data_IF_986879582471
#
_entry.id   IF_986879582471
#
_cell.length_a   1.000
_cell.length_b   1.000
_cell.length_c   1.000
_cell.angle_alpha   90.00
_cell.angle_beta   90.00
_cell.angle_gamma   90.00
#
_symmetry.space_group_name_H-M   'P 1'
#
loop_
_entity.id
_entity.type
_entity.pdbx_description
1 polymer ?
#
# COMPACT_ATOMS: atom_id res chain seq x y z
N UNK A 1 8.56 17.90 -1.13
CA UNK A 1 7.46 16.97 -2.61
C UNK A 1 7.63 15.48 -3.02
N UNK A 2 6.62 14.76 -2.35
CA UNK A 2 6.88 13.66 -2.35
C UNK A 2 6.54 13.39 -3.92
N UNK A 3 7.55 11.93 -4.48
CA UNK A 3 7.95 11.76 -5.79
C UNK A 3 8.07 9.87 -5.95
N UNK A 4 7.46 9.60 -6.75
CA UNK A 4 7.44 7.81 -7.02
C UNK A 4 8.18 7.78 -8.59
N UNK A 5 9.00 7.12 -8.45
CA UNK A 5 9.47 6.80 -9.78
C UNK A 5 9.35 5.26 -9.86
N UNK A 6 9.12 4.36 -10.77
CA UNK A 6 9.03 3.02 -11.55
C UNK A 6 9.18 2.96 -12.69
N UNK A 7 10.80 1.65 -12.54
CA UNK A 7 10.77 1.22 -14.40
C UNK A 7 11.36 0.20 -14.57
N UNK A 8 10.31 -0.21 -15.54
CA UNK A 8 10.10 -1.34 -15.56
C UNK A 8 11.04 -1.67 -16.64
N UNK A 9 11.97 -3.20 -16.96
CA UNK A 9 12.38 -4.04 -17.98
C UNK A 9 11.69 -4.72 -18.50
N UNK A 10 11.63 -4.92 -19.85
CA UNK A 10 11.29 -6.43 -20.39
C UNK A 10 12.10 -6.90 -21.49
N UNK A 11 12.61 -8.26 -21.41
CA UNK A 11 13.43 -8.64 -22.49
C UNK A 11 12.66 -10.33 -22.53
N UNK A 12 12.49 -10.29 -24.05
CA UNK A 12 11.51 -11.28 -24.36
C UNK A 12 12.39 -12.03 -25.71
N UNK A 13 12.63 -13.57 -25.45
CA UNK A 13 13.48 -14.47 -26.24
C UNK A 13 12.95 -14.91 -27.05
N UNK A 14 11.48 -14.92 -26.43
CA UNK A 14 10.41 -16.09 -27.09
C UNK A 14 9.41 -15.45 -28.48
N UNK A 15 9.41 -16.47 -29.53
CA UNK A 15 8.24 -16.06 -30.20
C UNK A 15 6.67 -15.83 -30.07
N UNK A 16 6.22 -17.08 -29.07
CA UNK A 16 4.57 -16.88 -29.12
C UNK A 16 4.69 -16.32 -27.55
N UNK A 17 5.67 -15.78 -26.59
CA UNK A 17 5.00 -15.01 -25.62
C UNK A 17 4.11 -14.22 -25.77
N UNK A 18 3.07 -14.46 -24.47
CA UNK A 18 2.21 -13.29 -23.95
C UNK A 18 2.64 -12.77 -22.68
N UNK A 19 2.83 -11.43 -22.61
CA UNK A 19 3.23 -10.64 -21.33
C UNK A 19 2.27 -9.20 -21.19
N UNK A 20 1.72 -9.20 -19.77
CA UNK A 20 1.54 -7.90 -18.91
C UNK A 20 1.82 -7.33 -18.20
N UNK A 21 2.37 -5.90 -18.11
CA UNK A 21 2.87 -5.13 -17.31
C UNK A 21 2.14 -4.41 -16.71
N UNK A 22 1.74 -4.41 -15.24
CA UNK A 22 0.93 -3.04 -14.90
C UNK A 22 1.90 -2.53 -13.70
N UNK A 23 1.65 -1.32 -13.35
CA UNK A 23 2.34 -0.56 -12.01
C UNK A 23 1.18 0.62 -12.17
N UNK A 24 1.11 1.05 -10.58
CA UNK A 24 0.13 2.23 -9.95
C UNK A 24 0.47 2.52 -9.08
N UNK A 25 0.68 4.31 -9.47
CA UNK A 25 0.88 4.73 -8.24
C UNK A 25 -0.18 5.67 -7.30
N UNK A 26 -0.73 5.47 -6.40
CA UNK A 26 -1.67 6.59 -5.90
C UNK A 26 -0.96 7.42 -4.06
N UNK A 27 -2.44 7.90 -4.49
CA UNK A 27 -1.87 8.43 -2.73
C UNK A 27 -3.17 8.37 -1.98
N UNK A 28 -3.22 8.60 -0.90
CA UNK A 28 -4.27 8.61 0.00
C UNK A 28 -5.04 9.42 -0.15
N UNK A 29 -6.56 9.55 -0.93
CA UNK A 29 -7.42 10.25 -0.96
C UNK A 29 -8.07 11.28 0.31
N UNK A 30 -7.65 12.25 0.19
CA UNK A 30 -8.24 13.49 0.92
C UNK A 30 -9.99 13.47 1.02
N UNK A 31 -10.51 12.70 0.28
CA UNK A 31 -12.28 12.29 0.82
C UNK A 31 -12.07 11.50 1.46
N UNK A 32 -11.03 10.24 1.16
CA UNK A 32 -11.31 8.95 1.85
C UNK A 32 -10.92 9.08 3.29
N UNK A 33 -9.95 9.85 3.91
CA UNK A 33 -9.64 10.65 5.21
C UNK A 33 -11.11 11.17 5.70
N UNK A 34 -11.40 11.92 5.13
CA UNK A 34 -12.61 12.94 5.47
C UNK A 34 -13.75 12.09 6.17
N UNK A 35 -14.16 10.96 4.85
CA UNK A 35 -15.00 9.78 4.73
C UNK A 35 -14.99 8.98 6.48
N UNK A 36 -13.77 8.46 6.60
CA UNK A 36 -13.09 7.73 7.56
C UNK A 36 -13.44 8.52 9.16
N UNK A 37 -13.29 9.63 8.98
CA UNK A 37 -12.72 10.89 9.94
C UNK A 37 -14.11 10.96 10.57
N UNK A 38 -15.08 11.60 9.82
CA UNK A 38 -16.33 11.77 9.79
C UNK A 38 -17.57 10.72 10.74
N UNK A 39 -16.73 9.18 10.59
CA UNK A 39 -17.07 8.19 11.33
C UNK A 39 -16.66 8.01 12.45
N UNK A 40 -15.98 9.19 12.94
CA UNK A 40 -15.11 9.18 14.51
C UNK A 40 -13.72 8.30 14.45
N UNK A 41 -13.06 8.34 13.36
CA UNK A 41 -11.79 7.50 13.60
C UNK A 41 -10.75 8.77 13.74
N UNK A 42 -9.45 8.74 14.40
CA UNK A 42 -8.54 9.88 13.88
C UNK A 42 -8.10 9.67 12.90
N UNK A 43 -7.32 10.99 12.60
CA UNK A 43 -6.55 10.61 11.24
C UNK A 43 -6.00 9.65 11.09
N UNK A 44 -4.73 9.78 12.08
CA UNK A 44 -4.32 8.49 11.79
C UNK A 44 -4.72 7.37 11.76
N UNK A 45 -5.99 7.23 12.48
CA UNK A 45 -6.59 5.31 12.21
C UNK A 45 -7.02 5.70 11.14
N UNK A 46 -7.91 6.68 10.22
CA UNK A 46 -8.51 6.37 8.76
C UNK A 46 -6.95 5.86 7.94
N UNK A 47 -5.62 6.47 8.05
CA UNK A 47 -4.92 6.56 7.46
C UNK A 47 -4.00 5.33 7.95
N UNK A 48 -4.21 4.86 8.79
CA UNK A 48 -4.24 3.43 9.28
C UNK A 48 -4.70 2.36 8.33
N UNK A 49 -5.98 2.52 8.91
CA UNK A 49 -7.07 2.11 7.86
C UNK A 49 -7.13 1.54 6.23
N UNK A 50 -6.76 2.72 5.66
CA UNK A 50 -6.65 2.87 4.87
C UNK A 50 -5.31 2.41 3.67
N UNK A 51 -4.24 2.35 4.51
CA UNK A 51 -2.59 1.82 4.37
C UNK A 51 -3.02 0.26 4.46
N UNK A 52 -3.38 -0.10 5.53
CA UNK A 52 -3.69 -1.35 6.01
C UNK A 52 -4.42 -2.64 5.02
N UNK A 53 -5.38 -1.52 4.35
CA UNK A 53 -6.29 -2.22 2.96
C UNK A 53 -5.84 -2.58 1.65
N UNK A 54 -4.68 -1.56 1.69
CA UNK A 54 -3.89 -1.30 0.54
C UNK A 54 -2.92 -2.38 0.37
N UNK A 55 -2.11 -2.95 1.56
CA UNK A 55 -1.32 -4.04 1.86
C UNK A 55 -1.99 -5.73 2.23
N UNK A 56 -3.30 -5.29 2.37
CA UNK A 56 -3.86 -6.70 2.75
C UNK A 56 -3.70 -7.81 1.67
N UNK A 57 -3.79 -7.63 0.23
CA UNK A 57 -3.54 -8.14 -0.44
C UNK A 57 -1.85 -9.73 -0.69
N UNK A 58 -0.79 -8.58 -0.17
CA UNK A 58 0.37 -9.06 0.26
C UNK A 58 0.46 -9.41 1.55
N UNK A 59 -0.17 -9.18 2.67
CA UNK A 59 -0.44 -9.75 3.98
C UNK A 59 -0.85 -10.92 3.93
N UNK A 60 -1.97 -11.31 2.87
CA UNK A 60 -2.64 -12.20 3.01
C UNK A 60 -1.66 -13.34 2.41
N UNK A 61 -0.64 -13.61 1.86
CA UNK A 61 0.04 -14.37 1.02
C UNK A 61 0.91 -15.00 2.14
N UNK A 62 1.03 -14.31 3.17
CA UNK A 62 2.15 -14.37 4.59
C UNK A 62 1.47 -15.28 5.76
N UNK A 63 2.29 -16.44 5.81
CA UNK A 63 2.44 -16.99 7.23
C UNK A 63 1.44 -16.12 8.06
N UNK A 64 0.52 -16.66 8.93
CA UNK A 64 0.26 -16.14 10.34
C UNK A 64 1.17 -15.16 11.01
N UNK A 65 2.07 -16.10 11.51
CA UNK A 65 2.92 -15.40 12.25
C UNK A 65 3.46 -14.16 11.21
N UNK A 66 4.02 -14.33 10.66
CA UNK A 66 4.84 -12.93 9.84
C UNK A 66 3.66 -12.06 9.28
N UNK A 67 2.42 -12.56 8.99
CA UNK A 67 1.64 -11.42 8.88
C UNK A 67 1.51 -10.48 10.15
N UNK A 68 1.07 -10.99 11.43
CA UNK A 68 0.84 -10.37 11.93
C UNK A 68 2.05 -8.84 12.86
N UNK A 69 3.65 -9.96 12.34
CA UNK A 69 4.61 -8.90 12.71
C UNK A 69 4.66 -8.05 11.71
N UNK A 70 4.54 -7.99 10.49
CA UNK A 70 4.37 -7.09 9.32
C UNK A 70 3.46 -5.63 9.12
N UNK A 71 2.32 -6.02 10.30
CA UNK A 71 1.27 -4.93 10.40
C UNK A 71 2.05 -3.88 11.12
N UNK A 72 2.78 -4.43 12.35
CA UNK A 72 3.61 -3.75 13.68
C UNK A 72 4.05 -3.00 12.68
N UNK A 73 4.76 -3.67 11.88
CA UNK A 73 5.94 -2.67 11.46
C UNK A 73 5.72 -1.34 10.42
N UNK A 74 4.64 -1.89 10.31
CA UNK A 74 3.77 -0.52 8.93
C UNK A 74 3.42 0.22 9.81
N UNK A 75 2.49 0.39 11.04
CA UNK A 75 2.21 0.98 12.06
C UNK A 75 3.52 1.58 12.74
N UNK A 76 4.68 1.37 13.21
CA UNK A 76 5.34 2.11 13.75
C UNK A 76 6.04 2.74 12.19
N UNK A 77 6.35 2.14 11.25
CA UNK A 77 7.19 2.82 10.50
C UNK A 77 5.89 4.69 9.95
N UNK A 78 4.32 4.26 10.14
CA UNK A 78 3.50 5.22 9.70
C UNK A 78 3.66 6.17 11.30
N UNK A 79 3.77 6.30 12.07
CA UNK A 79 3.88 6.70 13.68
C UNK A 79 4.97 8.34 13.37
N UNK A 80 5.71 7.99 12.21
CA UNK A 80 7.23 8.57 12.34
C UNK A 80 6.71 9.51 10.98
N UNK A 81 6.31 9.14 10.31
CA UNK A 81 6.02 9.67 8.82
C UNK A 81 5.34 10.75 8.46
N UNK A 82 4.05 10.96 9.17
CA UNK A 82 3.19 12.19 9.24
C UNK A 82 3.58 13.30 9.64
N UNK A 83 4.36 14.06 8.93
CA UNK A 83 5.26 15.31 8.83
C UNK A 83 5.36 16.05 7.54
#
# INVERSE_FOLDING_TARGET
ISRSDTYPYQEIGSRDAEIGHEATVSKVADEQLFYLMSRGLSEEQAMGMVVNGFIEPVTKTLPMEYAVEWSRLIELQMEGSIG
#
